data_IF_348549448618
#
_entry.id   IF_348549448618
#
_cell.length_a   1.000
_cell.length_b   1.000
_cell.length_c   1.000
_cell.angle_alpha   90.00
_cell.angle_beta   90.00
_cell.angle_gamma   90.00
#
_symmetry.space_group_name_H-M   'P 1'
#
loop_
_entity.id
_entity.type
_entity.pdbx_description
1 polymer ?
#
# COMPACT_ATOMS: atom_id res chain seq x y z
N UNK A 1 -0.74 -14.75 28.64
CA UNK A 1 -1.70 -15.18 30.01
C UNK A 1 -1.88 -14.25 30.67
N UNK A 2 -2.52 -13.43 29.76
CA UNK A 2 -3.55 -12.07 30.17
C UNK A 2 -5.16 -12.60 29.67
N UNK A 3 -5.68 -13.78 29.45
CA UNK A 3 -7.46 -13.81 28.24
C UNK A 3 -7.90 -14.38 29.85
N UNK A 4 -7.23 -15.26 30.80
CA UNK A 4 -7.74 -15.73 31.95
C UNK A 4 -8.83 -14.88 32.83
N UNK A 5 -7.69 -14.01 33.15
CA UNK A 5 -8.55 -12.83 34.25
C UNK A 5 -9.66 -11.99 33.75
N UNK A 6 -9.63 -11.96 32.26
CA UNK A 6 -11.41 -11.05 31.84
C UNK A 6 -12.37 -11.92 31.64
N UNK A 7 -12.04 -13.40 32.08
CA UNK A 7 -13.44 -13.98 32.04
C UNK A 7 -14.15 -14.16 33.18
N UNK A 8 -13.85 -14.21 34.55
CA UNK A 8 -14.27 -14.49 35.68
C UNK A 8 -14.96 -13.57 36.10
N UNK A 9 -15.26 -12.47 35.79
CA UNK A 9 -16.66 -11.14 36.13
C UNK A 9 -17.98 -11.79 35.08
N UNK A 10 -17.67 -12.68 33.80
CA UNK A 10 -19.08 -13.42 33.23
C UNK A 10 -19.21 -14.24 33.74
N UNK A 11 -18.64 -15.06 34.45
CA UNK A 11 -19.18 -15.82 35.16
C UNK A 11 -19.93 -15.69 36.67
N UNK A 12 -19.65 -14.94 37.31
CA UNK A 12 -20.44 -14.00 38.35
C UNK A 12 -22.18 -13.55 37.61
N UNK A 13 -22.32 -14.70 37.61
CA UNK A 13 -24.19 -14.60 37.36
C UNK A 13 -25.07 -14.87 38.47
N UNK A 14 -24.94 -14.28 39.32
CA UNK A 14 -26.12 -13.44 40.59
C UNK A 14 -26.76 -12.95 40.02
N UNK A 15 -27.81 -13.15 38.71
CA UNK A 15 -28.42 -12.29 38.08
C UNK A 15 -29.69 -13.04 38.56
N UNK A 16 -29.83 -14.56 38.76
CA UNK A 16 -31.34 -15.11 38.76
C UNK A 16 -32.69 -14.39 39.54
N UNK A 17 -31.49 -14.05 40.82
CA UNK A 17 -32.87 -13.25 41.77
C UNK A 17 -33.51 -12.10 41.59
N UNK A 18 -32.62 -11.63 40.74
CA UNK A 18 -32.85 -10.15 39.84
C UNK A 18 -33.79 -10.55 38.90
N UNK A 19 -34.08 -11.44 38.10
CA UNK A 19 -34.44 -12.06 36.70
C UNK A 19 -35.85 -12.36 37.46
N UNK A 20 -36.17 -12.86 38.60
CA UNK A 20 -37.31 -13.46 38.81
C UNK A 20 -38.42 -11.92 39.21
N UNK A 21 -37.56 -11.09 40.51
CA UNK A 21 -37.83 -9.85 40.80
C UNK A 21 -38.22 -8.94 39.28
N UNK A 22 -37.31 -8.74 38.07
CA UNK A 22 -38.14 -8.66 36.93
C UNK A 22 -39.68 -9.22 36.31
N UNK A 23 -39.78 -10.42 36.62
CA UNK A 23 -40.51 -11.04 35.87
C UNK A 23 -41.78 -10.98 36.70
N UNK A 24 -41.70 -10.43 38.26
CA UNK A 24 -42.99 -10.58 39.54
C UNK A 24 -44.00 -9.25 38.40
N UNK A 25 -43.47 -8.15 37.92
CA UNK A 25 -44.03 -7.31 37.70
C UNK A 25 -44.84 -7.49 36.13
N UNK A 26 -44.45 -8.71 35.31
CA UNK A 26 -45.21 -9.22 34.18
C UNK A 26 -46.21 -9.97 34.55
N UNK A 27 -46.25 -10.93 35.71
CA UNK A 27 -47.26 -11.81 36.30
C UNK A 27 -48.62 -11.12 36.79
N UNK A 28 -48.69 -9.95 37.23
CA UNK A 28 -49.90 -9.47 37.97
C UNK A 28 -50.90 -9.10 36.68
N UNK A 29 -52.37 -8.04 37.54
CA UNK A 29 -53.16 -7.63 37.19
C UNK A 29 -52.90 -6.47 36.03
N UNK A 30 -51.65 -5.76 35.90
CA UNK A 30 -50.91 -4.75 34.41
C UNK A 30 -50.54 -5.56 33.37
N UNK A 31 -51.15 -6.92 33.74
CA UNK A 31 -50.77 -7.89 32.48
C UNK A 31 -51.64 -7.34 31.32
N UNK A 32 -52.79 -6.32 31.83
CA UNK A 32 -54.05 -5.60 30.67
C UNK A 32 -53.18 -4.69 29.71
N UNK A 33 -52.51 -5.09 29.13
CA UNK A 33 -51.89 -4.58 27.61
C UNK A 33 -52.75 -3.55 27.13
N UNK A 34 -52.55 -3.20 27.44
CA UNK A 34 -53.44 -1.82 26.35
C UNK A 34 -53.05 -1.87 25.07
N UNK A 35 -54.39 -1.93 24.13
CA UNK A 35 -53.42 -2.26 22.65
C UNK A 35 -52.94 -1.20 22.32
N UNK A 36 -53.13 0.30 23.20
CA UNK A 36 -52.47 1.18 22.68
C UNK A 36 -50.91 1.42 22.66
N UNK A 37 -50.76 1.06 24.36
CA UNK A 37 -49.56 0.90 24.39
C UNK A 37 -48.65 -0.05 23.60
N UNK A 38 -48.94 -1.39 23.23
CA UNK A 38 -48.91 -2.10 22.21
C UNK A 38 -48.42 -1.20 20.95
N UNK A 39 -49.29 -0.96 20.92
CA UNK A 39 -49.12 0.07 19.02
C UNK A 39 -47.92 0.80 19.17
N UNK A 40 -47.95 1.55 20.42
CA UNK A 40 -46.89 2.56 20.79
C UNK A 40 -45.38 1.67 20.71
N UNK A 41 -45.42 0.80 21.39
CA UNK A 41 -44.11 0.25 21.66
C UNK A 41 -43.62 -0.17 20.14
N UNK A 42 -44.96 -0.76 19.32
CA UNK A 42 -44.63 -1.05 17.64
C UNK A 42 -43.52 0.00 17.20
N UNK A 43 -44.57 1.41 16.90
CA UNK A 43 -44.35 2.49 16.33
C UNK A 43 -43.09 2.79 16.69
N UNK A 44 -42.26 2.65 18.10
CA UNK A 44 -41.50 3.00 18.76
C UNK A 44 -39.95 2.55 17.91
N UNK A 45 -40.71 0.71 17.87
CA UNK A 45 -39.41 -0.04 17.64
C UNK A 45 -39.15 0.19 16.15
N UNK A 46 -40.65 0.41 15.16
CA UNK A 46 -40.51 0.33 13.94
C UNK A 46 -39.72 1.92 13.94
N UNK A 47 -39.69 2.81 14.27
CA UNK A 47 -38.44 4.02 14.09
C UNK A 47 -37.26 4.02 14.31
N UNK A 48 -36.48 3.28 15.14
CA UNK A 48 -35.54 2.84 15.76
C UNK A 48 -35.08 2.11 14.56
N UNK A 49 -35.67 1.05 14.00
CA UNK A 49 -35.22 0.12 12.66
C UNK A 49 -34.67 1.30 11.18
N UNK A 50 -36.17 1.94 11.39
CA UNK A 50 -36.05 3.04 10.05
C UNK A 50 -34.66 3.74 9.91
N UNK A 51 -34.80 4.66 11.45
CA UNK A 51 -33.74 5.26 11.70
C UNK A 51 -32.49 4.58 11.48
N UNK A 52 -31.82 3.39 11.94
CA UNK A 52 -31.06 2.56 11.80
C UNK A 52 -30.56 2.07 10.50
N UNK A 53 -31.80 1.72 9.38
CA UNK A 53 -31.55 1.68 8.19
C UNK A 53 -31.45 3.02 7.28
N UNK A 54 -31.73 3.55 7.61
CA UNK A 54 -30.91 5.37 7.14
C UNK A 54 -29.54 5.54 7.18
N UNK A 55 -29.18 5.74 8.79
CA UNK A 55 -28.12 5.73 9.24
C UNK A 55 -27.14 5.04 8.38
N UNK A 56 -27.68 3.50 8.19
CA UNK A 56 -26.76 2.70 7.44
C UNK A 56 -26.97 3.11 5.74
N UNK A 57 -28.19 3.36 5.07
CA UNK A 57 -27.79 3.84 4.23
C UNK A 57 -27.13 4.96 3.39
N UNK A 58 -26.87 5.98 4.41
CA UNK A 58 -26.03 7.36 4.25
C UNK A 58 -24.94 7.24 4.63
N UNK A 59 -24.60 6.18 6.01
CA UNK A 59 -23.04 5.53 5.92
C UNK A 59 -22.32 4.91 4.53
N UNK A 60 -22.86 3.81 4.04
CA UNK A 60 -23.10 3.68 3.05
C UNK A 60 -22.57 4.23 1.06
N UNK A 61 -23.53 5.47 1.48
CA UNK A 61 -23.59 6.13 0.45
C UNK A 61 -22.21 7.12 0.91
N UNK A 62 -21.83 7.58 1.81
CA UNK A 62 -20.51 8.64 2.26
C UNK A 62 -19.22 7.47 2.24
N UNK A 63 -19.52 6.35 1.92
CA UNK A 63 -18.15 5.34 1.55
C UNK A 63 -17.91 5.13 0.37
N UNK A 64 -18.76 5.27 -0.61
CA UNK A 64 -18.40 5.56 -1.81
C UNK A 64 -18.14 6.75 -2.16
N UNK A 65 -17.98 7.65 -1.91
CA UNK A 65 -17.14 9.10 -2.17
C UNK A 65 -16.12 9.12 -1.32
N UNK A 66 -14.92 8.67 -2.51
CA UNK A 66 -13.53 7.97 -1.64
C UNK A 66 -13.26 9.33 -0.79
N UNK A 67 -13.30 9.07 0.64
CA UNK A 67 -12.90 10.01 1.49
C UNK A 67 -11.25 10.06 1.26
N UNK A 68 -10.93 11.53 -0.04
CA UNK A 68 -9.78 12.34 0.21
C UNK A 68 -8.95 11.76 1.74
N UNK A 69 -8.58 11.08 2.13
CA UNK A 69 -7.04 11.39 2.79
C UNK A 69 -6.39 12.33 2.28
N UNK A 70 -6.01 13.61 2.55
CA UNK A 70 -5.17 14.28 1.62
C UNK A 70 -3.92 13.86 1.97
N UNK A 71 -3.63 12.81 2.82
CA UNK A 71 -2.79 12.22 3.44
C UNK A 71 -2.19 10.90 2.16
N UNK A 72 -3.16 10.32 1.92
CA UNK A 72 -3.34 8.88 1.13
C UNK A 72 -3.62 8.84 -0.47
N UNK A 73 -3.96 9.87 -0.61
CA UNK A 73 -3.96 9.96 -1.83
C UNK A 73 -2.59 10.20 -2.67
N UNK A 74 -2.63 9.27 -3.56
CA UNK A 74 -1.25 8.63 -4.62
C UNK A 74 -1.07 9.98 -5.39
N UNK A 75 -2.24 11.15 -5.80
CA UNK A 75 -1.94 12.07 -6.38
C UNK A 75 -1.77 13.11 -5.55
N UNK A 76 -1.70 13.24 -4.40
CA UNK A 76 -1.61 14.19 -3.64
C UNK A 76 0.28 13.96 -3.35
N UNK A 77 0.52 12.75 -3.74
CA UNK A 77 1.73 12.46 -2.85
C UNK A 77 2.73 12.89 -4.85
N UNK A 78 2.24 12.43 -5.75
CA UNK A 78 2.74 12.74 -6.81
C UNK A 78 2.63 14.60 -7.25
N UNK A 79 1.97 15.12 -6.81
CA UNK A 79 1.46 16.65 -6.86
C UNK A 79 3.01 17.11 -6.26
N UNK A 80 3.31 16.98 -4.49
CA UNK A 80 4.32 17.54 -4.07
C UNK A 80 5.85 16.55 -4.19
N UNK A 81 6.06 15.73 -4.89
CA UNK A 81 7.04 14.95 -5.73
C UNK A 81 7.47 16.40 -6.79
N UNK A 82 6.45 16.48 -8.06
CA UNK A 82 6.53 17.03 -8.73
C UNK A 82 7.07 18.71 -8.24
N UNK A 83 6.54 19.33 -7.56
CA UNK A 83 6.83 20.39 -6.51
C UNK A 83 7.98 20.57 -5.85
N UNK A 84 9.00 19.42 -5.64
CA UNK A 84 9.80 19.43 -4.60
C UNK A 84 11.20 18.99 -5.57
N UNK A 85 10.63 18.50 -6.59
CA UNK A 85 11.63 18.45 -8.06
C UNK A 85 11.65 19.67 -8.87
N UNK A 86 10.87 20.91 -8.37
CA UNK A 86 11.04 22.01 -9.44
C UNK A 86 10.26 21.73 -10.75
N UNK A 87 9.35 20.80 -10.83
CA UNK A 87 8.42 20.20 -12.31
C UNK A 87 7.65 21.46 -12.38
N UNK A 88 7.29 22.09 -13.47
CA UNK A 88 6.32 23.24 -14.01
C UNK A 88 5.26 21.97 -14.12
N UNK A 89 3.87 22.32 -14.15
CA UNK A 89 2.72 21.91 -14.54
C UNK A 89 2.48 20.95 -15.73
N UNK A 90 3.00 21.66 -16.75
CA UNK A 90 3.12 21.20 -17.95
C UNK A 90 3.64 19.18 -17.93
N UNK A 91 5.21 19.65 -18.01
CA UNK A 91 6.04 18.46 -17.38
C UNK A 91 5.28 16.95 -16.16
N UNK A 92 5.13 17.74 -14.90
CA UNK A 92 4.25 17.05 -14.26
C UNK A 92 3.17 16.11 -15.21
N UNK A 93 2.08 16.59 -16.14
CA UNK A 93 1.00 15.90 -16.99
C UNK A 93 1.92 15.20 -18.25
N UNK A 94 3.29 15.41 -18.08
CA UNK A 94 3.59 14.39 -19.15
C UNK A 94 4.55 13.13 -18.83
N UNK A 95 4.62 13.23 -16.80
CA UNK A 95 5.08 12.24 -16.28
C UNK A 95 4.06 11.55 -15.88
N UNK A 96 2.94 12.44 -15.59
CA UNK A 96 1.97 11.17 -15.36
C UNK A 96 1.44 10.23 -16.68
N UNK A 97 1.45 10.88 -17.72
CA UNK A 97 1.20 10.20 -18.94
C UNK A 97 1.93 9.27 -18.94
N UNK A 98 3.38 8.98 -19.48
CA UNK A 98 4.16 8.26 -19.21
C UNK A 98 4.05 7.15 -18.04
N UNK A 99 3.69 7.39 -16.70
CA UNK A 99 3.07 6.67 -15.75
C UNK A 99 2.31 5.82 -16.49
N UNK A 100 0.84 6.33 -16.66
CA UNK A 100 0.05 5.73 -17.21
C UNK A 100 -0.12 4.97 -17.96
N UNK A 101 0.37 5.23 -19.59
CA UNK A 101 1.15 4.09 -20.87
C UNK A 101 2.05 3.13 -20.07
N UNK A 102 2.93 3.11 -19.14
CA UNK A 102 3.63 1.99 -18.83
C UNK A 102 2.95 1.34 -17.68
N UNK A 103 1.58 1.65 -17.61
CA UNK A 103 0.70 0.97 -16.29
C UNK A 103 0.82 0.86 -15.36
N UNK A 104 1.44 1.72 -14.79
CA UNK A 104 1.33 1.75 -13.47
C UNK A 104 1.10 2.53 -12.35
N UNK A 105 0.44 1.63 -11.37
CA UNK A 105 -0.35 2.20 -9.92
C UNK A 105 -0.57 3.21 -9.59
N UNK A 106 1.03 4.10 -9.52
CA UNK A 106 0.57 5.35 -8.91
C UNK A 106 1.67 6.12 -9.67
N UNK A 107 1.42 7.80 -9.87
CA UNK A 107 2.20 8.25 -11.27
C UNK A 107 3.58 8.90 -10.44
N UNK A 108 3.39 8.28 -9.09
CA UNK A 108 4.62 8.84 -8.34
C UNK A 108 5.83 7.73 -8.53
N UNK A 109 5.59 6.34 -8.85
CA UNK A 109 6.30 5.20 -9.44
C UNK A 109 7.12 5.57 -10.09
N UNK A 110 6.98 6.23 -11.11
CA UNK A 110 8.03 7.17 -12.11
C UNK A 110 9.25 7.70 -11.68
N UNK A 111 8.76 8.13 -10.17
CA UNK A 111 10.08 9.29 -9.62
C UNK A 111 11.60 7.39 -9.11
N UNK A 112 10.81 6.32 -9.52
CA UNK A 112 11.44 5.49 -8.45
C UNK A 112 12.13 4.79 -9.84
N UNK A 113 12.09 4.83 -10.62
CA UNK A 113 12.04 3.96 -12.28
C UNK A 113 12.87 5.00 -13.30
N UNK A 114 14.14 4.79 -13.35
CA UNK A 114 14.84 5.63 -14.27
C UNK A 114 14.74 5.43 -15.50
N UNK A 115 14.53 3.58 -15.54
CA UNK A 115 14.74 2.86 -16.84
C UNK A 115 13.36 3.83 -17.38
N UNK A 116 12.03 3.57 -16.91
CA UNK A 116 11.47 4.44 -17.82
C UNK A 116 10.95 5.35 -18.59
N UNK A 117 12.41 6.37 -18.33
CA UNK A 117 12.77 7.38 -19.16
C UNK A 117 13.53 7.25 -20.37
N UNK A 118 14.22 5.88 -20.01
CA UNK A 118 15.25 5.55 -21.04
C UNK A 118 14.40 4.61 -21.94
N UNK A 119 13.43 4.02 -21.60
CA UNK A 119 12.68 3.42 -22.53
C UNK A 119 12.24 4.20 -23.88
N UNK A 120 11.58 5.05 -23.12
CA UNK A 120 10.41 5.92 -24.38
C UNK A 120 11.68 6.44 -25.34
N UNK A 121 13.31 7.18 -24.33
CA UNK A 121 14.02 7.93 -25.18
C UNK A 121 14.71 7.07 -26.78
N UNK A 122 14.63 5.42 -26.09
CA UNK A 122 15.23 4.78 -26.71
C UNK A 122 13.91 4.06 -27.72
N UNK A 123 12.62 4.34 -27.21
CA UNK A 123 11.68 3.89 -28.55
C UNK A 123 12.12 4.70 -29.88
N UNK A 124 11.09 4.37 -30.84
CA UNK A 124 11.27 5.17 -32.47
C UNK A 124 9.62 5.73 -32.17
N UNK A 125 8.87 6.08 -31.50
CA UNK A 125 7.13 6.31 -31.49
C UNK A 125 7.88 7.46 -30.83
N UNK A 126 8.57 8.52 -30.27
CA UNK A 126 8.91 9.30 -29.86
C UNK A 126 9.37 10.13 -30.87
N UNK A 127 9.35 10.32 -32.29
CA UNK A 127 9.43 11.25 -33.04
C UNK A 127 9.41 12.41 -33.22
N UNK A 128 8.76 13.01 -32.35
CA UNK A 128 8.85 14.41 -32.32
C UNK A 128 10.19 14.87 -31.44
N UNK A 129 11.19 15.25 -32.46
CA UNK A 129 12.50 16.00 -31.71
C UNK A 129 12.10 16.66 -30.18
N UNK A 130 11.44 17.72 -30.89
CA UNK A 130 10.67 18.56 -29.65
C UNK A 130 10.59 17.55 -27.93
N UNK A 131 9.86 16.65 -28.14
CA UNK A 131 9.15 16.09 -27.07
C UNK A 131 10.10 14.73 -26.61
N UNK A 132 11.27 14.03 -27.12
CA UNK A 132 12.54 13.53 -26.56
C UNK A 132 13.17 14.64 -25.88
N UNK A 133 13.54 15.96 -26.24
CA UNK A 133 14.33 16.57 -25.25
C UNK A 133 14.23 17.12 -24.42
N UNK A 134 12.34 17.64 -24.15
CA UNK A 134 11.48 17.83 -23.30
C UNK A 134 11.37 16.48 -22.16
N UNK A 135 11.48 15.32 -22.27
CA UNK A 135 11.49 13.96 -21.76
C UNK A 135 13.19 13.99 -20.82
N UNK A 136 14.12 14.39 -22.00
CA UNK A 136 15.85 14.54 -21.39
C UNK A 136 15.89 15.76 -20.88
N UNK A 137 14.91 16.28 -20.42
CA UNK A 137 15.30 17.51 -19.75
C UNK A 137 14.40 17.08 -18.08
N UNK A 138 13.12 16.92 -18.40
CA UNK A 138 13.02 15.97 -17.21
C UNK A 138 13.89 14.58 -16.41
N UNK A 139 13.56 14.06 -17.51
CA UNK A 139 14.59 13.28 -16.47
C UNK A 139 15.79 13.61 -16.36
N UNK A 140 16.74 14.40 -16.57
CA UNK A 140 17.98 15.04 -15.86
C UNK A 140 17.52 15.93 -14.66
N UNK A 141 16.83 16.78 -14.84
CA UNK A 141 16.21 17.05 -13.36
C UNK A 141 15.61 16.66 -12.33
N UNK A 142 15.21 15.04 -12.67
CA UNK A 142 14.74 13.92 -12.10
C UNK A 142 15.42 13.60 -10.91
N UNK A 143 16.98 13.16 -11.84
CA UNK A 143 17.65 12.16 -11.48
C UNK A 143 19.27 12.88 -11.73
N UNK A 144 19.48 14.26 -11.36
CA UNK A 144 20.53 14.94 -11.40
C UNK A 144 21.51 15.25 -9.93
N UNK A 145 20.10 14.70 -8.86
CA UNK A 145 20.85 14.43 -7.67
C UNK A 145 21.24 13.30 -7.07
N UNK A 146 21.13 11.95 -7.92
CA UNK A 146 20.72 10.77 -7.83
C UNK A 146 22.46 9.92 -8.07
N UNK A 147 23.38 10.71 -9.17
CA UNK A 147 24.21 10.74 -9.33
C UNK A 147 24.15 9.27 -10.40
N UNK A 148 23.01 9.02 -10.68
CA UNK A 148 22.26 7.85 -11.84
C UNK A 148 22.22 8.12 -13.20
N UNK A 149 22.83 9.09 -13.71
CA UNK A 149 23.37 9.66 -15.41
C UNK A 149 24.34 8.89 -15.35
N UNK A 150 24.28 7.64 -15.81
CA UNK A 150 25.16 6.54 -15.90
C UNK A 150 26.23 7.02 -16.76
N UNK A 151 27.90 6.64 -16.05
CA UNK A 151 29.05 6.09 -16.89
C UNK A 151 29.90 5.56 -15.46
N UNK A 152 29.76 4.62 -14.71
CA UNK A 152 30.78 3.67 -14.41
C UNK A 152 30.56 2.55 -15.30
N UNK A 153 31.16 2.99 -16.61
CA UNK A 153 31.51 2.10 -17.45
C UNK A 153 32.58 1.12 -16.19
N UNK A 154 32.03 -0.49 -16.54
CA UNK A 154 32.57 -1.62 -15.92
C UNK A 154 34.31 -0.93 -15.81
N UNK A 155 35.00 -0.86 -14.83
CA UNK A 155 36.44 -0.92 -14.45
C UNK A 155 36.74 -1.83 -15.91
N UNK A 156 37.87 -1.70 -17.22
CA UNK A 156 38.26 -2.97 -17.84
C UNK A 156 39.00 -3.10 -16.90
N UNK A 157 38.85 -4.67 -15.91
CA UNK A 157 40.18 -5.29 -15.87
C UNK A 157 40.92 -5.80 -16.49
N UNK A 158 41.53 -4.28 -16.98
CA UNK A 158 43.03 -4.80 -18.00
C UNK A 158 44.10 -4.33 -17.03
N UNK A 159 43.80 -4.96 -15.47
CA UNK A 159 44.90 -5.31 -14.98
C UNK A 159 45.28 -6.81 -14.38
N UNK A 160 45.88 -6.67 -15.55
CA UNK A 160 46.65 -8.73 -15.76
C UNK A 160 46.41 -9.20 -14.04
N UNK A 161 46.58 -9.83 -13.92
CA UNK A 161 47.12 -10.93 -12.89
C UNK A 161 48.27 -11.00 -12.71
N UNK A 162 48.96 -10.69 -11.37
CA UNK A 162 50.06 -10.99 -11.14
C UNK A 162 50.76 -12.49 -11.83
N UNK A 163 51.42 -12.29 -12.48
CA UNK A 163 52.22 -13.61 -13.02
C UNK A 163 52.89 -14.32 -11.65
N UNK A 164 52.51 -14.74 -10.67
CA UNK A 164 52.73 -15.88 -10.06
C UNK A 164 53.71 -16.63 -10.41
N UNK A 165 54.67 -16.46 -10.45
CA UNK A 165 56.09 -17.62 -11.22
C UNK A 165 56.25 -18.12 -10.33
N UNK A 166 55.56 -19.63 -10.31
CA UNK A 166 55.92 -20.56 -9.15
C UNK A 166 57.51 -20.75 -9.82
N UNK A 167 58.30 -20.70 -9.09
CA UNK A 167 60.06 -21.49 -9.63
C UNK A 167 59.46 -23.07 -9.24
N UNK A 168 60.46 -23.69 -10.49
CA UNK A 168 59.80 -25.07 -10.50
C UNK A 168 61.06 -25.99 -8.99
N UNK A 169 60.52 -27.33 -9.57
CA UNK A 169 61.62 -28.24 -9.40
C UNK A 169 60.43 -28.80 -9.62
N UNK A 170 60.40 -30.10 -11.21
CA UNK A 170 61.37 -31.04 -11.28
C UNK A 170 61.68 -32.14 -9.93
N UNK A 171 60.92 -33.30 -10.01
CA UNK A 171 61.37 -34.65 -10.51
C UNK A 171 60.90 -35.74 -9.99
N UNK A 172 61.05 -36.98 -9.95
CA UNK A 172 60.50 -37.71 -10.57
C UNK A 172 59.71 -39.23 -9.96
N UNK A 173 59.25 -40.19 -10.58
CA UNK A 173 59.02 -41.56 -10.33
C UNK A 173 58.74 -42.19 -9.06
N UNK A 174 57.96 -43.02 -9.09
CA UNK A 174 57.79 -44.33 -8.29
C UNK A 174 56.80 -44.91 -8.59
N UNK A 175 56.27 -45.73 -9.25
CA UNK A 175 55.76 -46.86 -9.82
C UNK A 175 55.14 -48.04 -8.41
N UNK A 176 54.62 -49.21 -8.28
CA UNK A 176 53.14 -49.33 -7.68
C UNK A 176 53.66 -50.31 -6.80
N UNK A 177 52.77 -50.85 -5.83
CA UNK A 177 52.63 -52.04 -5.33
C UNK A 177 51.03 -51.67 -4.20
N UNK A 178 50.04 -52.58 -4.32
CA UNK A 178 49.97 -53.67 -3.75
C UNK A 178 49.42 -54.07 -2.18
N UNK A 179 48.71 -54.93 -1.71
CA UNK A 179 48.30 -55.40 -0.37
C UNK A 179 47.22 -54.83 0.35
N UNK A 180 45.57 -55.63 0.80
CA UNK A 180 45.44 -56.85 0.88
C UNK A 180 43.95 -56.96 0.59
#
# INVERSE_FOLDING_TARGET
MIIATLLEPLLAIDSRERWTSMGDHFSGKNAELNAGDLIGLAVMVAGLVLLFVVLNKISKLKIDRPKKNPFTGTDSLFRRLCVTHGLARADGRLVRRLATEAGLKSPAEAFLRPDLFERVLASKSAQAKPLKAQIQRIADTLFTGLGVTGQEAPPSQSGAPPEHRAPGAAEPGGDPQQSV
#
